data_IF_893269013241
#
_entry.id   IF_893269013241
#
_cell.length_a   1.000
_cell.length_b   1.000
_cell.length_c   1.000
_cell.angle_alpha   90.00
_cell.angle_beta   90.00
_cell.angle_gamma   90.00
#
_symmetry.space_group_name_H-M   'P 1'
#
loop_
_entity.id
_entity.type
_entity.pdbx_description
1 polymer ?
#
# COMPACT_ATOMS: atom_id res chain seq x y z
N UNK A 1 24.47 14.07 -22.48
CA UNK A 1 23.98 15.20 -21.12
C UNK A 1 22.31 15.06 -21.22
N UNK A 2 21.86 14.26 -20.05
CA UNK A 2 20.37 14.15 -20.00
C UNK A 2 20.09 15.31 -19.34
N UNK A 3 18.95 15.87 -20.20
CA UNK A 3 18.19 17.36 -19.80
C UNK A 3 17.02 16.55 -19.44
N UNK A 4 16.79 17.08 -18.29
CA UNK A 4 15.62 16.79 -17.51
C UNK A 4 14.33 17.56 -18.08
N UNK A 5 13.46 17.27 -18.50
CA UNK A 5 12.13 18.45 -19.04
C UNK A 5 10.75 17.33 -17.67
N UNK A 6 10.97 19.21 -17.08
CA UNK A 6 9.73 19.00 -16.08
C UNK A 6 8.19 19.11 -16.61
N UNK A 7 7.61 18.41 -16.67
CA UNK A 7 6.19 18.05 -16.75
C UNK A 7 5.26 17.94 -15.62
N UNK A 8 4.89 19.54 -15.53
CA UNK A 8 4.16 20.50 -14.08
C UNK A 8 2.47 20.03 -14.14
N UNK A 9 1.93 19.01 -13.27
CA UNK A 9 0.65 19.28 -13.20
C UNK A 9 -0.10 19.86 -11.95
N UNK A 10 -0.13 21.34 -12.33
CA UNK A 10 -1.00 22.46 -11.38
C UNK A 10 -1.76 21.90 -10.67
N UNK A 11 -1.89 21.87 -9.30
CA UNK A 11 -2.79 20.95 -8.32
C UNK A 11 -3.97 20.19 -8.63
N UNK A 12 -2.31 18.80 -8.99
CA UNK A 12 -3.42 17.47 -8.88
C UNK A 12 -4.17 17.46 -8.14
N UNK A 13 -4.37 17.60 -6.75
CA UNK A 13 -5.31 17.22 -5.94
C UNK A 13 -5.86 18.87 -4.70
N UNK A 14 -6.83 18.91 -4.48
CA UNK A 14 -7.41 20.45 -3.90
C UNK A 14 -6.54 20.18 -2.42
N UNK A 15 -6.11 19.06 -1.94
CA UNK A 15 -5.38 18.80 -0.37
C UNK A 15 -4.04 17.76 -0.97
N UNK A 16 -3.23 17.78 0.18
CA UNK A 16 -2.34 17.12 0.66
C UNK A 16 -2.27 15.65 -0.34
N UNK A 17 -1.72 15.13 -1.50
CA UNK A 17 -1.38 13.80 -1.87
C UNK A 17 -0.65 13.34 -0.38
N UNK A 18 -1.33 12.19 0.16
CA UNK A 18 -0.85 10.95 1.00
C UNK A 18 -0.19 10.02 0.29
N UNK A 19 -0.29 9.57 -0.89
CA UNK A 19 -0.16 8.67 -1.61
C UNK A 19 0.11 8.82 -2.93
N UNK A 20 1.33 8.26 -3.59
CA UNK A 20 1.56 8.24 -5.32
C UNK A 20 1.93 6.65 -5.41
N UNK A 21 1.78 5.87 -6.23
CA UNK A 21 2.11 4.78 -6.73
C UNK A 21 2.43 5.33 -8.94
N UNK A 22 3.18 4.15 -9.09
CA UNK A 22 3.70 4.19 -10.46
C UNK A 22 3.24 3.19 -11.39
N UNK A 23 2.79 2.50 -11.94
CA UNK A 23 2.37 1.66 -12.65
C UNK A 23 1.85 1.59 -14.02
N UNK A 24 2.72 0.71 -15.18
CA UNK A 24 2.68 0.23 -16.54
C UNK A 24 2.21 2.16 -17.23
N UNK A 25 3.09 3.09 -17.09
CA UNK A 25 2.88 4.35 -17.54
C UNK A 25 2.16 5.27 -17.14
N UNK A 26 1.61 4.86 -15.79
CA UNK A 26 0.38 5.44 -15.28
C UNK A 26 0.60 5.93 -13.48
N UNK A 27 0.81 7.05 -13.11
CA UNK A 27 0.63 7.79 -12.23
C UNK A 27 -0.60 7.06 -11.17
N UNK A 28 -1.12 7.07 -10.02
CA UNK A 28 -1.78 6.72 -9.00
C UNK A 28 -1.86 7.69 -8.03
N UNK A 29 -2.63 8.80 -7.65
CA UNK A 29 -2.08 9.67 -6.35
C UNK A 29 -3.74 9.61 -6.01
N UNK A 30 -3.74 9.55 -4.31
CA UNK A 30 -4.72 9.77 -3.73
C UNK A 30 -4.79 10.55 -2.40
N UNK A 31 -6.01 11.62 -2.09
CA UNK A 31 -5.81 12.65 -1.23
C UNK A 31 -7.30 12.67 -0.57
N UNK A 32 -7.49 12.84 1.01
CA UNK A 32 -8.74 12.90 0.95
C UNK A 32 -9.74 11.43 0.68
N UNK A 33 -10.87 11.54 0.47
CA UNK A 33 -11.49 10.13 -0.23
C UNK A 33 -11.15 10.27 -1.51
N UNK A 34 -10.47 11.08 -2.16
CA UNK A 34 -10.34 11.16 -3.95
C UNK A 34 -8.94 10.32 -4.35
N UNK A 35 -8.86 9.47 -5.36
CA UNK A 35 -7.82 8.88 -6.27
C UNK A 35 -7.97 9.25 -7.53
N UNK A 36 -6.64 9.88 -8.22
CA UNK A 36 -6.75 10.11 -9.50
C UNK A 36 -5.58 9.45 -9.89
N UNK A 37 -5.89 9.52 -11.37
CA UNK A 37 -5.03 8.09 -12.29
C UNK A 37 -4.53 9.45 -13.52
N UNK A 38 -3.44 9.64 -13.59
CA UNK A 38 -2.25 10.26 -14.98
C UNK A 38 -1.69 9.68 -15.94
N UNK A 39 -1.37 9.60 -17.31
CA UNK A 39 -0.44 9.60 -18.19
C UNK A 39 0.99 10.02 -17.81
N UNK A 40 2.07 8.93 -17.12
CA UNK A 40 3.00 9.43 -16.78
C UNK A 40 3.49 9.96 -18.03
N UNK A 41 3.28 9.77 -19.02
CA UNK A 41 4.49 10.20 -20.13
C UNK A 41 4.17 12.09 -20.69
N UNK A 42 2.78 11.95 -20.93
CA UNK A 42 2.18 14.02 -21.20
C UNK A 42 1.49 14.25 -19.57
N UNK A 43 1.57 13.64 -18.11
CA UNK A 43 0.96 14.69 -17.17
C UNK A 43 -0.63 14.48 -17.70
N UNK A 44 -1.35 14.15 -18.92
CA UNK A 44 -2.62 14.10 -19.03
C UNK A 44 -3.68 13.45 -17.81
N UNK A 45 -4.80 14.04 -17.32
CA UNK A 45 -5.47 13.81 -16.40
C UNK A 45 -6.23 12.51 -16.87
N UNK A 46 -6.24 11.11 -16.72
CA UNK A 46 -6.96 10.06 -17.14
C UNK A 46 -8.39 9.83 -16.44
N UNK A 47 -8.27 9.63 -15.09
CA UNK A 47 -9.45 9.73 -14.28
C UNK A 47 -9.44 9.69 -12.51
N UNK A 48 -10.40 9.98 -12.33
CA UNK A 48 -10.82 10.46 -10.55
C UNK A 48 -12.05 9.20 -10.52
N UNK A 49 -11.71 8.38 -9.13
CA UNK A 49 -12.23 6.89 -8.76
C UNK A 49 -12.59 7.84 -6.99
N UNK A 50 -14.28 8.00 -6.95
CA UNK A 50 -14.87 8.11 -6.25
C UNK A 50 -15.90 7.17 -5.63
N UNK A 51 -15.75 7.16 -3.87
CA UNK A 51 -16.24 6.37 -3.14
C UNK A 51 -16.14 6.04 -2.07
N UNK A 52 -14.79 6.50 -1.19
CA UNK A 52 -14.73 6.56 -0.43
C UNK A 52 -15.06 7.35 0.91
N UNK A 53 -15.18 7.63 2.07
CA UNK A 53 -16.01 8.37 2.58
C UNK A 53 -15.56 8.83 3.48
N UNK A 54 -13.91 8.85 3.58
CA UNK A 54 -13.03 8.61 4.61
C UNK A 54 -11.77 9.21 3.29
N UNK A 55 -10.92 9.81 4.48
CA UNK A 55 -9.25 9.84 3.89
C UNK A 55 -8.68 8.41 3.40
N UNK A 56 -8.19 8.24 1.88
CA UNK A 56 -7.58 7.37 1.62
C UNK A 56 -6.21 7.56 2.10
N UNK A 57 -5.30 6.62 2.33
CA UNK A 57 -4.27 6.38 3.17
C UNK A 57 -3.45 5.46 2.44
N UNK A 58 -3.60 5.15 1.65
CA UNK A 58 -2.66 3.74 1.28
C UNK A 58 -3.08 3.45 -0.39
N UNK A 59 -2.68 2.98 -0.89
CA UNK A 59 -2.81 2.59 -2.53
C UNK A 59 -1.81 1.44 -2.99
N UNK A 60 -2.48 0.12 -3.77
CA UNK A 60 -1.83 -0.59 -4.53
C UNK A 60 -2.43 -1.00 -5.91
N UNK A 61 -1.84 -1.40 -7.02
CA UNK A 61 -2.08 -1.32 -8.38
C UNK A 61 -1.50 -2.81 -8.73
N UNK A 62 -2.21 -3.20 -9.64
CA UNK A 62 -2.13 -4.40 -10.77
C UNK A 62 -2.13 -3.81 -11.94
N UNK A 63 -1.99 -4.64 -13.34
CA UNK A 63 -3.15 -4.25 -14.48
C UNK A 63 -4.24 -4.47 -14.75
N UNK A 64 -4.70 -4.76 -13.79
CA UNK A 64 -6.13 -4.68 -14.41
C UNK A 64 -6.80 -4.02 -12.81
N UNK A 65 -6.20 -3.41 -11.64
CA UNK A 65 -7.26 -2.70 -10.25
C UNK A 65 -6.14 -2.01 -9.59
N UNK A 66 -7.06 -1.19 -9.15
CA UNK A 66 -6.49 -0.11 -8.07
C UNK A 66 -7.29 -0.53 -7.15
N UNK A 67 -6.34 -0.55 -6.01
CA UNK A 67 -6.68 -1.24 -4.51
C UNK A 67 -6.05 0.21 -3.35
N UNK A 68 -7.47 0.51 -2.60
CA UNK A 68 -7.53 1.49 -1.63
C UNK A 68 -7.60 1.38 -0.58
N UNK A 69 -7.06 1.58 0.31
CA UNK A 69 -7.39 1.31 1.95
C UNK A 69 -7.71 2.79 2.56
N UNK A 70 -9.01 2.92 3.36
CA UNK A 70 -9.31 4.01 3.78
C UNK A 70 -8.99 4.15 5.07
N UNK A 71 -9.92 5.10 6.04
CA UNK A 71 -10.29 5.35 7.52
C UNK A 71 -11.63 5.29 7.76
N UNK A 72 -12.75 5.05 6.18
CA UNK A 72 -13.80 4.46 6.46
C UNK A 72 -13.95 3.08 6.88
N UNK A 73 -13.10 2.76 6.78
CA UNK A 73 -12.82 1.22 7.13
C UNK A 73 -13.53 0.31 6.01
N UNK A 74 -13.03 0.87 4.89
CA UNK A 74 -12.94 -0.36 3.83
C UNK A 74 -11.85 0.04 3.00
N UNK A 75 -11.74 -1.05 2.27
CA UNK A 75 -10.72 -1.25 1.50
C UNK A 75 -11.54 -1.41 0.10
N UNK A 76 -11.28 -0.52 -1.23
CA UNK A 76 -12.22 -0.39 -2.34
C UNK A 76 -11.43 -0.94 -3.56
N UNK A 77 -11.66 -2.13 -4.27
CA UNK A 77 -10.93 -2.28 -5.05
C UNK A 77 -11.65 -1.83 -7.06
N UNK A 78 -11.20 -1.15 -7.80
CA UNK A 78 -11.14 -0.73 -8.58
C UNK A 78 -10.82 -0.98 -9.79
N UNK A 79 -11.48 -0.64 -10.82
CA UNK A 79 -11.27 -1.15 -12.44
C UNK A 79 -10.00 -0.09 -12.37
N UNK A 80 -8.63 -0.42 -13.12
CA UNK A 80 -7.64 0.89 -13.44
C UNK A 80 -8.08 1.16 -14.64
N UNK A 81 -8.85 0.58 -15.81
CA UNK A 81 -9.46 1.48 -17.14
C UNK A 81 -10.29 1.61 -16.95
N UNK A 82 -11.34 1.73 -16.26
CA UNK A 82 -12.59 1.85 -16.48
C UNK A 82 -13.17 2.99 -14.69
N UNK A 83 -12.10 2.44 -13.93
CA UNK A 83 -12.54 3.35 -13.41
C UNK A 83 -13.80 3.08 -12.34
N UNK A 84 -14.29 2.13 -12.14
CA UNK A 84 -15.62 1.35 -11.89
C UNK A 84 -15.35 1.04 -9.91
N UNK A 85 -16.28 1.25 -9.67
CA UNK A 85 -15.80 0.25 -8.00
C UNK A 85 -15.88 -1.33 -8.24
N UNK A 86 -15.73 -2.23 -8.02
CA UNK A 86 -15.77 -3.58 -8.55
C UNK A 86 -16.28 -4.36 -7.49
N UNK A 87 -15.37 -3.99 -5.83
CA UNK A 87 -15.79 -4.64 -5.20
C UNK A 87 -15.37 -3.33 -3.44
N UNK A 88 -15.48 -3.56 -2.63
CA UNK A 88 -15.88 -2.99 -1.33
C UNK A 88 -15.94 -4.20 -0.16
N UNK A 89 -14.77 -4.30 0.36
CA UNK A 89 -14.08 -4.96 1.62
C UNK A 89 -14.27 -4.04 3.27
N UNK A 90 -14.85 -4.98 4.00
CA UNK A 90 -15.17 -4.25 5.47
C UNK A 90 -14.30 -4.99 5.85
N UNK A 91 -13.25 -4.19 6.38
CA UNK A 91 -12.02 -4.04 7.37
C UNK A 91 -12.99 -3.93 8.93
N UNK A 92 -13.65 -3.49 9.41
CA UNK A 92 -14.03 -2.87 10.89
C UNK A 92 -13.24 -1.67 11.29
N UNK A 93 -11.98 -1.85 11.24
CA UNK A 93 -11.20 -0.51 11.29
C UNK A 93 -10.63 -0.03 10.46
N UNK A 94 -9.72 1.40 10.27
CA UNK A 94 -9.16 2.33 9.67
C UNK A 94 -7.42 1.18 8.85
N UNK A 95 -7.39 1.62 7.52
CA UNK A 95 -6.79 0.74 6.82
C UNK A 95 -5.12 1.54 6.89
N UNK A 96 -4.16 1.20 7.35
CA UNK A 96 -2.74 1.94 7.12
C UNK A 96 -2.31 1.44 6.07
N UNK A 97 -1.89 0.12 5.48
CA UNK A 97 -1.63 0.25 4.45
C UNK A 97 -2.08 -1.00 3.66
N UNK A 98 -1.63 -1.46 2.25
CA UNK A 98 -2.28 -2.47 1.44
C UNK A 98 -1.39 -3.11 0.23
N UNK A 99 -1.58 -4.28 0.06
CA UNK A 99 -0.65 -4.99 -0.78
C UNK A 99 -1.46 -5.56 -1.37
N UNK A 100 -1.48 -5.88 -2.94
CA UNK A 100 -2.08 -7.03 -3.86
C UNK A 100 -1.18 -8.39 -4.06
N UNK A 101 -1.42 -9.32 -4.28
CA UNK A 101 -0.33 -9.83 -4.55
C UNK A 101 -1.73 -11.29 -5.35
N UNK A 102 -1.67 -11.59 -6.48
CA UNK A 102 -2.59 -12.96 -7.05
C UNK A 102 -3.80 -12.94 -6.20
N UNK A 103 -4.98 -11.56 -6.47
CA UNK A 103 -6.08 -11.83 -6.12
C UNK A 103 -6.28 -11.95 -4.87
N UNK A 104 -4.93 -11.82 -4.05
CA UNK A 104 -4.77 -11.79 -2.23
C UNK A 104 -4.84 -9.95 -2.05
N UNK A 105 -5.45 -9.53 -1.50
CA UNK A 105 -5.64 -8.32 -0.61
C UNK A 105 -4.37 -8.44 0.84
N UNK A 106 -3.76 -7.78 0.85
CA UNK A 106 -3.00 -7.68 2.42
C UNK A 106 -2.93 -6.52 3.04
N UNK A 107 -3.62 -6.06 4.25
CA UNK A 107 -3.81 -5.16 4.48
C UNK A 107 -3.36 -4.90 6.25
N UNK A 108 -2.55 -3.67 6.75
CA UNK A 108 -2.66 -3.60 7.90
C UNK A 108 -3.70 -2.68 8.51
N UNK A 109 -4.07 -3.57 9.86
CA UNK A 109 -5.28 -2.72 10.50
C UNK A 109 -4.57 -2.82 12.03
N UNK A 110 -4.46 -1.46 12.51
CA UNK A 110 -4.48 -1.46 13.78
C UNK A 110 -3.16 -2.59 14.11
N UNK A 111 -3.20 -3.47 15.33
CA UNK A 111 -2.30 -4.39 15.71
C UNK A 111 -2.51 -6.00 15.23
N UNK A 112 -3.40 -5.82 13.54
CA UNK A 112 -3.27 -7.50 12.80
C UNK A 112 -2.96 -6.65 11.48
N UNK A 113 -2.88 -7.68 10.76
CA UNK A 113 -2.86 -7.95 8.94
C UNK A 113 -3.57 -8.88 8.76
N UNK A 114 -4.82 -8.41 7.90
CA UNK A 114 -5.67 -9.20 7.52
C UNK A 114 -5.01 -9.26 6.25
N UNK A 115 -5.61 -10.79 5.48
CA UNK A 115 -5.89 -11.32 4.29
C UNK A 115 -6.58 -11.72 3.40
N UNK A 116 -6.85 -10.96 2.76
CA UNK A 116 -8.57 -11.48 1.76
C UNK A 116 -8.30 -11.96 0.23
N UNK A 117 -9.39 -12.44 0.33
CA UNK A 117 -9.27 -13.66 -1.42
C UNK A 117 -10.34 -12.50 -2.14
N UNK A 118 -9.91 -12.05 -2.77
CA UNK A 118 -11.06 -11.01 -3.11
C UNK A 118 -12.16 -11.07 -3.97
N UNK A 119 -11.91 -12.41 -4.85
CA UNK A 119 -12.99 -13.18 -5.38
C UNK A 119 -13.83 -13.45 -5.15
N UNK A 120 -13.90 -13.49 -3.82
CA UNK A 120 -14.81 -14.59 -2.51
C UNK A 120 -15.11 -13.40 -1.53
N UNK A 121 -14.42 -11.84 -1.80
CA UNK A 121 -14.72 -11.06 -0.56
C UNK A 121 -14.71 -11.05 0.77
N UNK A 122 -13.65 -12.55 0.80
CA UNK A 122 -13.83 -12.73 2.19
C UNK A 122 -12.22 -12.60 2.86
N UNK A 123 -12.28 -12.10 4.36
CA UNK A 123 -11.38 -12.34 5.01
C UNK A 123 -11.07 -13.89 5.05
N UNK A 124 -9.71 -14.57 4.72
CA UNK A 124 -9.29 -16.12 4.93
C UNK A 124 -7.93 -16.41 5.86
N UNK A 125 -7.44 -14.73 6.65
CA UNK A 125 -6.50 -15.59 7.60
C UNK A 125 -6.17 -13.62 8.50
N UNK A 126 -6.41 -13.79 9.43
CA UNK A 126 -5.96 -12.56 10.08
C UNK A 126 -4.54 -13.31 11.10
N UNK A 127 -3.68 -11.99 11.02
CA UNK A 127 -2.32 -12.55 11.60
C UNK A 127 -2.16 -11.34 12.93
N UNK A 128 -1.83 -11.34 14.45
CA UNK A 128 -2.09 -10.73 15.08
C UNK A 128 -0.52 -10.36 15.31
N UNK A 129 -0.24 -9.13 15.50
CA UNK A 129 1.24 -8.44 15.68
C UNK A 129 1.35 -7.62 16.79
N UNK A 130 2.26 -7.20 17.49
CA UNK A 130 2.76 -6.72 18.83
C UNK A 130 2.37 -5.21 18.82
N UNK A 131 2.10 -4.83 17.92
CA UNK A 131 2.48 -3.19 17.52
C UNK A 131 1.58 -2.78 16.31
N UNK A 132 1.07 -1.60 16.01
CA UNK A 132 0.01 -1.04 14.99
C UNK A 132 0.96 -1.17 13.62
N UNK A 133 0.34 -1.98 13.04
CA UNK A 133 0.92 -1.88 11.46
C UNK A 133 1.18 -0.05 10.56
N UNK A 134 2.22 -0.25 10.36
CA UNK A 134 2.51 1.25 9.94
C UNK A 134 2.54 0.85 8.50
N UNK A 135 3.92 0.02 7.53
CA UNK A 135 3.55 -0.20 6.48
C UNK A 135 3.75 -2.02 5.94
N UNK A 136 3.63 -2.55 4.94
CA UNK A 136 3.70 -3.90 4.45
C UNK A 136 4.23 -3.50 3.09
N UNK A 137 5.41 -5.13 2.80
CA UNK A 137 5.26 -5.56 1.53
C UNK A 137 5.66 -6.89 1.48
N UNK A 138 5.61 -7.34 0.33
CA UNK A 138 5.38 -8.77 0.07
C UNK A 138 6.92 -9.35 -0.78
N UNK A 139 7.45 -10.18 -0.01
CA UNK A 139 8.83 -10.62 -0.71
C UNK A 139 9.00 -12.13 -0.83
N UNK A 140 9.04 -12.50 -2.14
CA UNK A 140 9.24 -14.50 -1.76
C UNK A 140 8.09 -15.02 -1.26
N UNK A 141 7.16 -14.52 -1.08
CA UNK A 141 5.76 -15.22 -0.24
C UNK A 141 6.15 -15.12 1.48
N UNK A 142 7.19 -13.93 1.62
CA UNK A 142 6.68 -13.44 2.54
C UNK A 142 6.21 -11.91 3.37
N UNK A 143 5.56 -11.78 4.19
CA UNK A 143 4.53 -10.41 4.14
C UNK A 143 6.08 -10.11 4.95
N UNK A 144 5.69 -8.79 5.37
CA UNK A 144 6.92 -7.82 5.88
C UNK A 144 6.50 -7.13 6.26
N UNK A 145 6.36 -6.93 7.56
CA UNK A 145 5.17 -5.60 8.46
C UNK A 145 6.43 -4.68 8.77
N UNK A 146 5.92 -3.51 9.05
CA UNK A 146 7.10 -2.78 9.75
C UNK A 146 5.54 -1.85 10.75
N UNK A 147 5.95 -1.88 12.18
CA UNK A 147 5.38 -1.19 13.28
C UNK A 147 5.43 0.30 13.30
N UNK A 148 4.77 0.89 14.06
CA UNK A 148 4.85 2.38 15.02
C UNK A 148 5.85 2.06 15.73
N UNK A 149 6.40 0.99 16.33
CA UNK A 149 7.63 1.27 17.35
C UNK A 149 8.76 0.90 16.69
N UNK A 150 8.69 0.52 15.53
CA UNK A 150 10.20 0.03 15.16
C UNK A 150 10.32 -1.16 14.77
N UNK A 151 9.42 -1.97 14.75
CA UNK A 151 9.40 -3.49 14.83
C UNK A 151 9.37 -3.73 13.35
N UNK A 152 10.37 -4.81 12.59
CA UNK A 152 10.29 -5.13 11.61
C UNK A 152 9.66 -6.40 11.31
N UNK A 153 8.54 -7.06 11.32
CA UNK A 153 8.77 -8.72 11.18
C UNK A 153 8.20 -9.11 10.11
N UNK A 154 8.99 -10.20 9.76
CA UNK A 154 8.59 -11.44 8.44
C UNK A 154 7.63 -12.57 8.73
N UNK A 155 6.79 -12.58 7.88
CA UNK A 155 5.85 -13.52 8.33
C UNK A 155 6.04 -14.62 7.04
N UNK A 156 5.52 -16.17 7.63
CA UNK A 156 5.48 -16.82 6.18
C UNK A 156 3.65 -16.16 6.00
N UNK A 157 3.23 -16.21 4.13
CA UNK A 157 1.83 -16.09 4.17
C UNK A 157 0.90 -17.60 3.90
N UNK A 158 1.68 -18.10 4.24
CA UNK A 158 0.62 -19.80 4.15
C UNK A 158 0.45 -19.87 5.54
N UNK A 159 1.27 -20.13 6.27
CA UNK A 159 1.27 -20.53 8.09
C UNK A 159 1.29 -19.40 8.55
N UNK A 160 1.10 -17.76 8.46
CA UNK A 160 0.99 -17.12 9.40
C UNK A 160 1.85 -16.93 10.58
N UNK A 161 3.13 -17.63 10.18
CA UNK A 161 4.19 -17.76 11.30
C UNK A 161 5.08 -16.98 11.44
N UNK A 162 5.49 -16.32 12.13
CA UNK A 162 6.64 -14.95 11.82
C UNK A 162 7.97 -15.94 12.27
N UNK A 163 8.71 -15.67 11.11
CA UNK A 163 10.03 -16.21 10.86
C UNK A 163 11.19 -15.33 11.33
N UNK A 164 11.16 -14.14 11.52
CA UNK A 164 12.36 -13.10 11.78
C UNK A 164 11.85 -11.80 12.72
N UNK A 165 12.42 -10.85 13.34
CA UNK A 165 11.93 -9.46 13.95
C UNK A 165 13.38 -8.92 13.69
N UNK A 166 13.09 -7.83 13.35
CA UNK A 166 14.43 -6.97 12.87
C UNK A 166 14.00 -5.77 14.02
N UNK A 167 14.91 -4.32 14.03
CA UNK A 167 14.56 -3.61 14.97
C UNK A 167 15.05 -2.45 14.26
N UNK A 168 14.30 -0.95 14.28
CA UNK A 168 14.52 -0.13 14.41
C UNK A 168 14.25 1.01 15.76
N UNK A 169 14.86 1.90 15.76
CA UNK A 169 14.92 2.99 17.24
C UNK A 169 13.53 3.21 17.02
N UNK A 170 12.68 3.55 16.13
CA UNK A 170 11.93 4.41 16.34
C UNK A 170 10.96 3.62 15.16
N UNK A 171 9.41 4.28 15.04
CA UNK A 171 8.22 4.18 14.23
C UNK A 171 9.00 4.09 12.52
N UNK A 172 8.53 2.90 12.16
CA UNK A 172 8.69 2.81 10.46
C UNK A 172 7.87 3.55 9.90
N UNK A 173 8.55 4.19 8.88
CA UNK A 173 8.16 4.94 7.99
C UNK A 173 7.62 4.73 6.61
N UNK A 174 8.50 3.44 6.25
CA UNK A 174 8.12 3.16 5.33
C UNK A 174 9.20 1.80 5.01
N UNK A 175 8.49 0.43 4.21
CA UNK A 175 9.14 -0.65 3.49
C UNK A 175 9.31 -0.61 2.02
N UNK A 176 10.86 -1.05 1.47
CA UNK A 176 10.70 -1.04 0.08
C UNK A 176 11.30 -2.43 -0.18
N UNK A 177 11.11 -2.95 -1.06
CA UNK A 177 11.88 -4.21 -1.85
C UNK A 177 12.63 -3.69 -3.01
N UNK A 178 13.89 -4.08 -3.49
CA UNK A 178 14.71 -4.10 -4.72
C UNK A 178 14.08 -5.62 -5.88
N UNK A 179 14.38 -5.18 -6.53
CA UNK A 179 14.04 -6.44 -7.77
C UNK A 179 14.95 -7.89 -7.77
N UNK A 180 16.67 -7.36 -6.74
CA UNK A 180 17.35 -8.66 -5.97
C UNK A 180 16.61 -9.40 -4.84
N UNK A 181 15.54 -8.86 -4.50
CA UNK A 181 14.85 -8.68 -3.12
C UNK A 181 15.47 -8.62 -2.05
N UNK A 182 16.55 -7.33 -2.03
CA UNK A 182 16.61 -6.55 -1.01
C UNK A 182 15.96 -5.78 -0.21
N UNK A 183 15.80 -6.09 1.72
CA UNK A 183 14.56 -5.00 1.85
C UNK A 183 15.72 -3.98 2.41
N UNK A 184 15.05 -2.50 2.28
CA UNK A 184 14.98 -1.65 2.42
C UNK A 184 14.16 -0.81 3.56
N UNK A 185 14.27 -0.45 4.76
CA UNK A 185 13.33 -0.29 5.75
C UNK A 185 13.79 1.16 6.06
N UNK A 186 13.05 2.16 6.71
CA UNK A 186 13.59 3.78 7.13
C UNK A 186 12.55 4.00 7.96
N UNK A 187 13.29 4.73 9.04
CA UNK A 187 12.69 5.04 10.35
C UNK A 187 12.87 6.40 10.78
N UNK A 188 11.66 6.83 11.58
CA UNK A 188 11.99 7.82 12.29
C UNK A 188 13.00 8.78 12.82
N UNK A 189 13.54 7.82 13.06
CA UNK A 189 14.66 7.87 14.14
C UNK A 189 15.88 8.45 13.31
N UNK A 190 15.76 8.82 11.59
CA UNK A 190 16.49 9.17 10.62
C UNK A 190 17.76 7.94 10.24
N UNK A 191 17.39 6.88 10.65
CA UNK A 191 17.97 5.39 10.08
C UNK A 191 17.66 4.84 8.90
N UNK A 192 17.95 4.81 7.99
CA UNK A 192 17.80 3.53 6.80
C UNK A 192 18.87 2.72 7.00
N UNK A 193 17.89 1.08 7.11
CA UNK A 193 18.98 -0.39 7.07
C UNK A 193 18.43 -0.94 5.77
N UNK A 194 19.81 -1.72 5.42
CA UNK A 194 19.72 -2.31 3.73
C UNK A 194 19.50 -3.71 4.27
N UNK A 195 18.75 -4.43 4.36
CA UNK A 195 19.00 -5.77 4.63
C UNK A 195 18.76 -6.45 3.28
N UNK A 196 19.89 -7.52 3.45
CA UNK A 196 20.42 -8.69 2.19
C UNK A 196 20.17 -10.21 2.54
N UNK A 197 19.50 -10.54 2.13
CA UNK A 197 19.33 -12.14 2.63
C UNK A 197 20.99 -12.87 1.67
#
# INVERSE_FOLDING_TARGET
>A
MITKHQITVERAHKNWIFYAKIHNGKIITCSKTTIKIWDLRSGAFLRQLQGHGGPVNCLDVSDDFVISGSTDKTIKIWGLETGECLSTLDIKREVSCVRYLNDTVICGVDTVIEIWDISQAKCVSVIDVAAPVSCICVVNGVIVSGSTTGDVQLWNIETGKCGQILKHGDKLRSITITEDNTLITVSSDYVLKIWKG
#
